data_IF_945067690075
#
_entry.id   IF_945067690075
#
_cell.length_a   1.000
_cell.length_b   1.000
_cell.length_c   1.000
_cell.angle_alpha   90.00
_cell.angle_beta   90.00
_cell.angle_gamma   90.00
#
_symmetry.space_group_name_H-M   'P 1'
#
loop_
_entity.id
_entity.type
_entity.pdbx_description
1 polymer ?
#
# COMPACT_ATOMS: atom_id res chain seq x y z
N UNK A 1 -16.03 21.51 -20.25
CA UNK A 1 -17.07 21.10 -18.86
C UNK A 1 -16.66 19.38 -19.27
N UNK A 2 -16.58 19.27 -17.99
CA UNK A 2 -16.24 18.18 -17.58
C UNK A 2 -17.41 16.93 -17.35
N UNK A 3 -17.21 15.40 -18.31
CA UNK A 3 -18.12 14.36 -17.65
C UNK A 3 -17.04 13.18 -17.04
N UNK A 4 -17.74 12.48 -16.40
CA UNK A 4 -17.21 11.82 -15.57
C UNK A 4 -18.33 9.95 -15.62
N UNK A 5 -17.42 9.32 -15.99
CA UNK A 5 -17.97 7.90 -15.76
C UNK A 5 -17.49 7.04 -14.74
N UNK A 6 -17.98 5.85 -13.86
CA UNK A 6 -17.40 4.76 -13.23
C UNK A 6 -17.35 3.43 -13.92
N UNK A 7 -16.80 2.77 -13.90
CA UNK A 7 -16.76 1.13 -14.24
C UNK A 7 -16.33 0.28 -12.78
N UNK A 8 -17.41 -0.45 -12.23
CA UNK A 8 -17.03 -1.64 -11.37
C UNK A 8 -15.99 -2.83 -12.06
N UNK A 9 -14.89 -3.15 -11.56
CA UNK A 9 -13.80 -4.27 -11.77
C UNK A 9 -14.02 -5.18 -10.53
N UNK A 10 -13.69 -6.38 -10.99
CA UNK A 10 -13.41 -7.56 -10.05
C UNK A 10 -12.16 -8.08 -10.37
N UNK A 11 -11.24 -7.48 -9.64
CA UNK A 11 -9.76 -8.48 -9.73
C UNK A 11 -9.55 -10.05 -9.22
N UNK A 12 -8.86 -10.43 -10.07
CA UNK A 12 -8.97 -12.41 -9.49
C UNK A 12 -7.11 -12.48 -9.35
N UNK A 13 -7.34 -12.33 -7.72
CA UNK A 13 -5.82 -13.25 -7.32
C UNK A 13 -5.44 -14.45 -8.43
N UNK A 14 -4.16 -14.46 -8.64
CA UNK A 14 -3.79 -15.58 -9.14
C UNK A 14 -3.22 -16.70 -8.57
N UNK A 15 -3.39 -16.56 -6.96
CA UNK A 15 -2.79 -17.19 -5.92
C UNK A 15 -4.05 -16.64 -4.99
N UNK A 16 -4.44 -17.32 -3.69
CA UNK A 16 -4.99 -16.68 -2.76
C UNK A 16 -4.20 -15.73 -1.53
N UNK A 17 -4.39 -14.35 -1.55
CA UNK A 17 -3.73 -13.57 -0.61
C UNK A 17 -4.39 -14.10 1.29
N UNK A 18 -3.10 -15.06 1.59
CA UNK A 18 -3.31 -15.09 3.02
C UNK A 18 -3.00 -13.59 3.88
N UNK A 19 -3.94 -13.56 5.23
CA UNK A 19 -4.19 -12.42 5.58
C UNK A 19 -4.46 -12.63 7.12
N UNK A 20 -4.37 -11.87 8.38
CA UNK A 20 -4.86 -12.23 9.54
C UNK A 20 -6.59 -11.95 9.65
N UNK A 21 -6.85 -11.21 8.30
CA UNK A 21 -8.05 -10.86 8.17
C UNK A 21 -8.94 -12.15 7.45
N UNK A 22 -8.11 -13.04 6.84
CA UNK A 22 -8.80 -13.79 6.21
C UNK A 22 -8.11 -13.97 5.02
N UNK A 23 -8.69 -14.66 3.65
CA UNK A 23 -7.99 -15.16 2.62
C UNK A 23 -8.86 -14.27 1.54
N UNK A 24 -8.38 -13.35 0.92
CA UNK A 24 -8.35 -12.64 -0.63
C UNK A 24 -8.40 -14.07 -1.62
N UNK A 25 -9.14 -13.88 -2.39
CA UNK A 25 -9.67 -14.56 -3.98
C UNK A 25 -9.61 -13.44 -5.01
N UNK A 26 -10.96 -12.34 -4.71
CA UNK A 26 -10.91 -11.38 -5.23
C UNK A 26 -11.01 -9.84 -5.07
N UNK A 27 -10.95 -9.09 -5.33
CA UNK A 27 -10.70 -7.78 -5.01
C UNK A 27 -11.29 -7.08 -5.94
N UNK A 28 -12.18 -5.66 -5.46
CA UNK A 28 -12.98 -5.06 -6.23
C UNK A 28 -12.45 -3.86 -6.35
N UNK A 29 -12.63 -2.97 -7.57
CA UNK A 29 -12.29 -1.51 -7.70
C UNK A 29 -13.23 -1.16 -8.67
N UNK A 30 -13.08 -0.17 -8.63
CA UNK A 30 -14.37 1.27 -9.55
C UNK A 30 -12.70 2.21 -10.52
N UNK A 31 -13.34 1.97 -11.22
CA UNK A 31 -12.52 3.01 -12.56
C UNK A 31 -13.14 3.84 -13.16
N UNK A 32 -12.63 5.38 -12.00
CA UNK A 32 -13.45 6.31 -12.49
C UNK A 32 -12.40 6.96 -14.08
N UNK A 33 -13.31 7.60 -14.43
CA UNK A 33 -13.19 7.77 -16.34
C UNK A 33 -13.52 9.55 -16.23
N UNK A 34 -12.86 10.24 -16.53
CA UNK A 34 -12.95 12.08 -16.54
C UNK A 34 -12.67 12.86 -18.03
N UNK A 35 -13.25 13.13 -18.42
CA UNK A 35 -12.84 13.79 -20.02
C UNK A 35 -13.26 15.25 -19.97
N UNK A 36 -12.82 16.12 -20.99
CA UNK A 36 -13.21 17.44 -20.97
C UNK A 36 -14.20 17.58 -22.11
N UNK A 37 -15.49 17.89 -22.33
CA UNK A 37 -16.02 17.81 -23.64
C UNK A 37 -15.85 18.44 -24.61
N UNK A 38 -14.85 19.92 -24.16
CA UNK A 38 -14.01 20.12 -25.60
C UNK A 38 -13.14 19.33 -25.93
N UNK A 39 -12.44 18.80 -25.66
CA UNK A 39 -11.30 17.75 -25.59
C UNK A 39 -11.43 15.95 -25.36
N UNK A 40 -12.59 15.42 -25.79
CA UNK A 40 -13.48 14.21 -25.30
C UNK A 40 -12.32 12.84 -25.56
N UNK A 41 -11.23 13.23 -26.93
CA UNK A 41 -10.56 12.02 -26.82
C UNK A 41 -9.94 12.04 -25.84
N UNK A 42 -9.43 12.72 -25.23
CA UNK A 42 -8.41 12.97 -23.66
C UNK A 42 -9.42 12.42 -22.76
N UNK A 43 -8.80 11.00 -22.11
CA UNK A 43 -9.49 10.44 -20.87
C UNK A 43 -8.31 10.68 -19.57
N UNK A 44 -8.72 11.02 -18.48
CA UNK A 44 -8.17 10.65 -17.40
C UNK A 44 -8.84 9.67 -16.85
N UNK A 45 -7.60 8.80 -16.33
CA UNK A 45 -8.43 7.15 -15.75
C UNK A 45 -7.63 7.01 -14.19
N UNK A 46 -8.45 6.83 -13.52
CA UNK A 46 -7.97 7.06 -11.63
C UNK A 46 -8.86 5.45 -11.16
N UNK A 47 -8.64 5.20 -10.19
CA UNK A 47 -9.24 3.59 -9.72
C UNK A 47 -9.25 4.14 -8.12
N UNK A 48 -10.59 4.04 -7.79
CA UNK A 48 -11.26 3.76 -6.65
C UNK A 48 -11.47 2.39 -6.16
N UNK A 49 -10.14 2.46 -5.21
CA UNK A 49 -9.82 0.59 -5.11
C UNK A 49 -9.83 0.71 -3.30
N UNK A 50 -10.88 -0.40 -3.10
CA UNK A 50 -11.13 -0.49 -1.67
C UNK A 50 -10.46 -2.14 -1.35
N UNK A 51 -10.27 -2.41 0.10
CA UNK A 51 -9.94 -3.51 0.68
C UNK A 51 -11.64 -4.06 1.76
N UNK A 52 -12.39 -4.68 1.50
CA UNK A 52 -13.08 -5.14 2.63
C UNK A 52 -12.72 -5.53 3.86
N UNK A 53 -13.65 -4.85 4.74
CA UNK A 53 -12.77 -4.72 6.37
C UNK A 53 -11.81 -4.00 6.90
N UNK A 54 -11.10 -3.32 6.06
CA UNK A 54 -10.16 -2.77 6.13
C UNK A 54 -10.02 -1.09 5.50
N UNK A 55 -10.58 -1.23 4.23
CA UNK A 55 -11.04 0.47 3.83
C UNK A 55 -12.31 1.14 5.00
N UNK A 56 -11.66 2.32 5.43
CA UNK A 56 -13.01 3.26 6.07
C UNK A 56 -14.44 3.66 5.14
N UNK A 57 -13.91 3.72 3.60
CA UNK A 57 -15.20 3.79 3.07
C UNK A 57 -16.27 3.12 3.76
N UNK A 58 -17.97 3.94 3.60
CA UNK A 58 -18.98 3.77 3.57
C UNK A 58 -19.56 2.51 3.09
N UNK A 59 -19.43 1.12 2.74
CA UNK A 59 -19.52 0.46 1.28
C UNK A 59 -21.00 0.29 1.32
N UNK A 60 -22.33 0.67 2.12
CA UNK A 60 -23.49 1.11 1.81
C UNK A 60 -23.70 1.68 1.25
N UNK A 61 -22.88 3.03 0.82
CA UNK A 61 -23.33 4.60 0.44
C UNK A 61 -22.04 4.26 -0.73
N UNK A 62 -21.74 3.52 -1.23
CA UNK A 62 -20.29 4.34 -1.95
C UNK A 62 -20.36 3.90 -3.05
N UNK A 63 -21.46 3.10 -3.97
CA UNK A 63 -21.60 3.37 -5.19
C UNK A 63 -22.45 4.81 -5.57
N UNK A 64 -23.66 5.10 -4.37
CA UNK A 64 -24.44 6.23 -4.48
C UNK A 64 -23.58 7.48 -4.73
N UNK A 65 -22.27 7.44 -3.41
CA UNK A 65 -21.30 8.48 -3.49
C UNK A 65 -20.20 8.86 -5.21
N UNK A 66 -20.24 7.60 -5.46
CA UNK A 66 -19.43 7.36 -7.16
C UNK A 66 -20.60 7.84 -8.05
N UNK A 67 -21.60 7.73 -8.10
CA UNK A 67 -23.19 8.12 -8.96
C UNK A 67 -22.97 10.04 -8.76
N UNK A 68 -22.69 9.86 -7.26
CA UNK A 68 -23.11 11.76 -6.96
C UNK A 68 -21.91 12.71 -7.66
N UNK A 69 -20.82 12.06 -7.46
CA UNK A 69 -19.38 12.57 -8.09
C UNK A 69 -19.73 12.47 -9.93
N UNK A 70 -20.00 11.69 -10.04
CA UNK A 70 -19.83 11.35 -11.76
C UNK A 70 -21.02 12.15 -12.37
N UNK A 71 -22.12 12.97 -11.53
CA UNK A 71 -23.36 13.74 -11.99
C UNK A 71 -22.68 15.17 -11.68
N UNK A 72 -21.76 15.21 -10.77
CA UNK A 72 -21.74 16.59 -10.00
C UNK A 72 -19.90 16.67 -10.71
N UNK A 73 -19.30 16.00 -11.26
CA UNK A 73 -18.21 15.63 -11.19
C UNK A 73 -17.40 17.95 -11.69
N UNK A 74 -18.47 18.66 -12.50
CA UNK A 74 -17.77 20.25 -12.84
C UNK A 74 -17.92 20.86 -11.30
N UNK A 75 -18.36 20.23 -10.11
CA UNK A 75 -18.52 20.94 -9.07
C UNK A 75 -17.60 19.88 -7.75
N UNK A 76 -16.80 19.32 -7.89
CA UNK A 76 -16.29 18.05 -7.40
C UNK A 76 -15.83 18.60 -6.30
N UNK A 77 -15.10 20.03 -6.23
CA UNK A 77 -14.80 20.45 -4.87
C UNK A 77 -16.00 20.51 -3.60
N UNK A 78 -17.37 21.30 -4.02
CA UNK A 78 -18.37 20.82 -3.08
C UNK A 78 -19.19 19.50 -2.51
N UNK A 79 -18.26 18.58 -3.75
CA UNK A 79 -19.16 17.35 -2.97
C UNK A 79 -18.00 16.58 -2.05
N UNK A 80 -18.70 16.06 -0.56
CA UNK A 80 -18.01 15.18 0.41
C UNK A 80 -17.54 14.55 0.40
N UNK A 81 -16.35 14.37 0.23
CA UNK A 81 -15.36 13.22 0.04
C UNK A 81 -14.60 12.67 1.21
N UNK A 82 -15.12 13.22 2.35
CA UNK A 82 -14.15 13.47 3.87
C UNK A 82 -13.94 11.49 4.23
N UNK A 83 -15.05 11.31 3.76
CA UNK A 83 -15.55 9.47 4.63
C UNK A 83 -15.19 8.50 3.41
N UNK A 84 -14.83 8.98 2.31
CA UNK A 84 -14.43 8.28 1.14
C UNK A 84 -13.31 8.27 0.51
N UNK A 85 -12.01 7.75 1.31
CA UNK A 85 -10.54 7.77 0.99
C UNK A 85 -10.46 7.51 -0.33
N UNK A 86 -10.75 6.27 -0.39
CA UNK A 86 -10.57 5.80 -1.72
C UNK A 86 -10.93 6.32 -3.30
N UNK A 87 -12.36 7.05 -2.96
CA UNK A 87 -13.01 7.87 -4.06
C UNK A 87 -12.08 8.89 -4.34
N UNK A 88 -11.37 9.61 -3.05
CA UNK A 88 -10.56 10.60 -3.34
C UNK A 88 -9.50 10.58 -3.67
N UNK A 89 -9.17 9.46 -3.45
CA UNK A 89 -7.58 9.06 -4.72
C UNK A 89 -7.68 8.46 -5.72
N UNK A 90 -9.03 7.73 -6.28
CA UNK A 90 -8.95 7.82 -7.51
C UNK A 90 -9.69 9.38 -8.33
N UNK A 91 -10.71 9.90 -8.02
CA UNK A 91 -10.57 11.25 -8.38
C UNK A 91 -9.51 12.36 -8.81
N UNK A 92 -8.25 12.62 -7.56
CA UNK A 92 -7.01 12.63 -8.00
C UNK A 92 -6.39 12.64 -8.91
N UNK A 93 -6.25 11.15 -9.40
CA UNK A 93 -5.11 10.38 -9.72
C UNK A 93 -5.96 10.83 -11.72
N UNK A 94 -7.60 10.56 -11.67
CA UNK A 94 -8.06 10.99 -12.92
C UNK A 94 -8.05 12.45 -13.18
N UNK A 95 -8.19 13.13 -12.33
CA UNK A 95 -8.12 14.73 -12.87
C UNK A 95 -6.52 14.96 -13.08
N UNK A 96 -5.39 14.03 -12.33
CA UNK A 96 -4.29 14.19 -12.83
C UNK A 96 -3.63 14.02 -14.24
N UNK A 97 -4.41 12.40 -14.56
CA UNK A 97 -3.87 11.75 -15.76
C UNK A 97 -4.71 12.97 -17.15
N UNK A 98 -6.01 13.34 -16.71
CA UNK A 98 -6.54 14.39 -17.79
C UNK A 98 -5.72 15.45 -18.03
N UNK A 99 -5.55 16.47 -16.91
CA UNK A 99 -4.07 17.37 -16.92
C UNK A 99 -3.10 16.88 -17.93
N UNK A 100 -2.63 16.04 -17.58
CA UNK A 100 -1.59 15.16 -18.26
C UNK A 100 -1.98 14.48 -19.75
N UNK A 101 -3.12 14.63 -20.23
CA UNK A 101 -3.34 14.21 -21.86
C UNK A 101 -4.13 12.95 -21.93
N UNK A 102 -4.20 12.29 -20.67
CA UNK A 102 -4.97 10.88 -20.50
C UNK A 102 -3.98 9.95 -20.53
N UNK A 103 -2.23 10.06 -20.48
CA UNK A 103 -1.68 8.72 -21.46
C UNK A 103 -1.06 8.24 -19.60
N UNK A 104 -1.73 8.91 -18.63
CA UNK A 104 -0.93 7.73 -17.09
C UNK A 104 0.71 8.10 -16.89
N UNK A 105 1.13 9.39 -17.23
CA UNK A 105 2.02 9.71 -17.17
C UNK A 105 2.12 11.01 -16.40
N UNK A 106 1.93 10.80 -14.89
CA UNK A 106 1.24 12.07 -13.92
C UNK A 106 2.49 12.49 -13.65
N UNK A 107 3.54 12.09 -13.48
CA UNK A 107 4.75 12.38 -12.59
C UNK A 107 5.73 11.72 -13.73
N UNK A 108 6.21 12.86 -14.55
CA UNK A 108 7.84 12.84 -15.25
C UNK A 108 8.83 12.88 -14.29
N UNK A 109 9.30 11.90 -14.49
CA UNK A 109 10.94 11.65 -13.63
C UNK A 109 12.07 10.61 -14.35
N UNK A 110 13.33 10.71 -13.40
CA UNK A 110 14.20 9.14 -14.36
C UNK A 110 13.51 8.05 -13.97
N UNK A 111 12.22 8.03 -13.01
CA UNK A 111 11.78 6.81 -12.81
C UNK A 111 10.75 6.30 -13.80
N UNK A 112 9.80 7.20 -14.53
CA UNK A 112 8.95 6.97 -15.93
C UNK A 112 10.26 6.86 -17.39
N UNK A 113 10.92 7.76 -17.30
CA UNK A 113 12.02 7.45 -18.47
C UNK A 113 13.23 6.22 -18.20
N UNK A 114 12.96 5.19 -17.55
CA UNK A 114 12.94 3.92 -16.89
C UNK A 114 14.43 3.84 -16.65
N UNK A 115 15.33 5.44 -16.54
CA UNK A 115 16.28 5.35 -15.96
C UNK A 115 16.93 4.55 -14.50
N UNK A 116 15.48 5.34 -13.84
CA UNK A 116 15.74 4.57 -12.09
C UNK A 116 14.55 3.63 -11.72
N UNK A 117 15.22 2.58 -11.14
CA UNK A 117 14.42 1.91 -10.31
C UNK A 117 13.53 2.18 -9.46
N UNK A 118 12.72 1.66 -8.33
CA UNK A 118 12.29 2.05 -6.98
C UNK A 118 12.06 0.76 -6.15
N UNK A 119 13.36 0.51 -5.43
CA UNK A 119 13.87 -0.62 -4.37
C UNK A 119 12.47 -0.85 -3.68
N UNK A 120 11.92 -2.32 -3.85
CA UNK A 120 11.14 -2.61 -3.69
C UNK A 120 11.13 -4.22 -2.17
N UNK A 121 10.79 -4.38 -1.08
CA UNK A 121 10.44 -5.47 -0.75
C UNK A 121 10.03 -6.74 -1.23
N UNK A 122 10.42 -8.03 -1.13
CA UNK A 122 9.64 -8.79 -1.24
C UNK A 122 8.58 -9.21 -0.47
N UNK A 123 7.10 -9.51 -0.52
CA UNK A 123 5.93 -10.23 -0.29
C UNK A 123 5.79 -11.48 0.48
N UNK A 124 6.14 -12.45 1.26
CA UNK A 124 5.63 -13.23 1.74
C UNK A 124 4.36 -13.20 2.44
N UNK A 125 3.34 -13.98 2.18
CA UNK A 125 2.05 -14.08 2.56
C UNK A 125 1.97 -15.31 3.23
N UNK A 126 1.01 -15.51 4.38
CA UNK A 126 0.44 -16.18 5.09
C UNK A 126 -0.14 -16.99 4.84
N UNK A 127 0.40 -18.34 5.17
CA UNK A 127 0.19 -19.57 4.69
C UNK A 127 0.61 -20.58 5.49
N UNK A 128 0.44 -22.15 5.26
CA UNK A 128 1.37 -23.13 5.94
C UNK A 128 3.05 -22.83 5.68
N UNK A 129 3.47 -23.79 7.01
CA UNK A 129 5.05 -23.15 7.12
C UNK A 129 5.83 -23.73 5.81
N UNK A 130 5.77 -24.30 4.99
CA UNK A 130 6.00 -24.56 3.13
C UNK A 130 6.12 -23.77 2.34
N UNK A 131 4.75 -23.61 2.47
CA UNK A 131 4.32 -22.64 1.25
C UNK A 131 4.97 -21.00 2.04
N UNK A 132 4.84 -20.84 2.97
CA UNK A 132 5.66 -19.52 3.34
C UNK A 132 7.52 -19.95 3.09
N UNK A 133 7.62 -21.07 3.28
CA UNK A 133 9.10 -21.19 2.87
C UNK A 133 9.39 -21.11 1.75
N UNK A 134 8.57 -21.93 0.81
CA UNK A 134 9.34 -21.71 -0.40
C UNK A 134 9.07 -20.13 -1.40
N UNK A 135 8.35 -19.12 -0.83
CA UNK A 135 7.88 -17.93 -1.30
C UNK A 135 9.20 -17.02 -0.80
N UNK A 136 9.63 -17.37 0.62
CA UNK A 136 10.91 -17.21 0.69
C UNK A 136 11.97 -17.54 -0.07
N UNK A 137 12.33 -18.68 0.00
CA UNK A 137 13.01 -18.80 -0.86
C UNK A 137 13.24 -18.43 -2.51
N UNK A 138 11.97 -18.35 -3.23
CA UNK A 138 11.53 -17.79 -4.44
C UNK A 138 11.85 -16.52 -4.54
N UNK A 139 11.65 -15.84 -3.39
CA UNK A 139 12.11 -14.26 -3.17
C UNK A 139 13.97 -13.90 -3.28
N UNK A 140 14.16 -14.32 -2.37
CA UNK A 140 15.57 -14.63 -2.07
C UNK A 140 16.48 -14.97 -3.48
N UNK A 141 16.49 -16.09 -4.42
CA UNK A 141 16.57 -16.35 -5.68
C UNK A 141 16.08 -15.25 -6.80
N UNK A 142 15.53 -14.50 -6.45
CA UNK A 142 14.65 -13.30 -7.28
C UNK A 142 15.66 -12.15 -6.83
N UNK A 143 16.73 -12.36 -6.11
CA UNK A 143 17.33 -11.08 -5.22
C UNK A 143 16.86 -10.36 -4.46
N UNK A 144 16.15 -10.52 -3.95
CA UNK A 144 15.53 -9.41 -3.07
C UNK A 144 16.22 -9.41 -1.67
N UNK A 145 16.74 -8.00 -1.14
CA UNK A 145 17.96 -7.69 -0.30
C UNK A 145 16.88 -6.99 1.30
N UNK A 146 15.26 -7.31 0.98
CA UNK A 146 14.32 -6.63 1.99
C UNK A 146 13.40 -7.78 1.54
N UNK A 147 12.91 -8.54 2.95
CA UNK A 147 11.78 -9.57 2.54
C UNK A 147 10.86 -9.21 3.79
N UNK A 148 9.38 -8.41 4.01
CA UNK A 148 8.25 -8.63 4.49
C UNK A 148 7.49 -10.02 4.81
N UNK A 149 7.49 -10.53 6.02
CA UNK A 149 6.66 -11.56 6.40
C UNK A 149 5.34 -11.11 6.72
N UNK A 150 4.24 -11.61 6.39
CA UNK A 150 3.21 -11.57 7.35
C UNK A 150 2.97 -12.83 8.24
N UNK A 151 2.64 -12.60 9.39
CA UNK A 151 2.78 -13.49 10.91
C UNK A 151 1.58 -12.90 11.30
N UNK A 152 1.28 -14.11 12.17
CA UNK A 152 0.10 -14.06 13.45
C UNK A 152 -0.93 -14.75 12.74
N UNK A 153 -0.94 -15.88 11.87
CA UNK A 153 -1.83 -16.89 11.28
C UNK A 153 -1.73 -17.86 12.03
N UNK A 154 -0.21 -18.48 11.98
CA UNK A 154 0.39 -19.92 12.11
C UNK A 154 0.82 -19.63 13.54
N UNK A 155 1.14 -20.94 13.67
CA UNK A 155 1.81 -21.33 15.24
C UNK A 155 2.97 -19.95 15.40
N UNK A 156 3.37 -19.22 16.46
CA UNK A 156 4.19 -18.46 16.45
C UNK A 156 5.82 -19.26 16.51
N UNK A 157 6.04 -20.51 17.33
CA UNK A 157 7.51 -21.02 17.13
C UNK A 157 7.62 -21.11 15.52
N UNK A 158 6.66 -21.62 14.86
CA UNK A 158 6.69 -22.08 13.00
C UNK A 158 7.25 -20.71 12.84
N UNK A 159 6.43 -19.71 12.47
CA UNK A 159 6.97 -18.33 12.38
C UNK A 159 8.59 -18.13 12.77
N UNK A 160 9.09 -18.26 13.95
CA UNK A 160 10.07 -18.05 14.63
C UNK A 160 11.22 -19.23 13.99
N UNK A 161 10.61 -20.21 13.63
CA UNK A 161 11.56 -21.36 12.83
C UNK A 161 11.45 -20.49 11.50
N UNK A 162 10.80 -19.86 10.98
CA UNK A 162 10.97 -19.33 9.36
C UNK A 162 12.05 -18.35 9.54
N UNK A 163 11.84 -17.67 11.01
CA UNK A 163 13.04 -16.38 10.58
C UNK A 163 13.93 -16.93 11.14
N UNK A 164 14.13 -17.91 12.13
CA UNK A 164 15.99 -18.45 12.43
C UNK A 164 16.20 -19.54 10.68
N UNK A 165 15.84 -19.93 10.22
CA UNK A 165 16.00 -20.43 8.71
C UNK A 165 16.56 -19.49 8.06
N UNK A 166 15.55 -18.20 7.96
CA UNK A 166 16.53 -17.07 7.07
C UNK A 166 17.75 -16.66 7.29
N UNK A 167 18.22 -16.24 8.88
CA UNK A 167 19.20 -16.26 9.74
C UNK A 167 20.10 -17.57 9.58
N UNK A 168 20.00 -18.62 9.34
CA UNK A 168 20.93 -19.19 9.48
C UNK A 168 21.76 -18.88 8.36
N UNK A 169 20.85 -18.35 7.00
CA UNK A 169 21.78 -18.45 5.72
C UNK A 169 22.25 -17.16 5.20
N UNK A 170 21.74 -15.79 5.90
CA UNK A 170 21.52 -14.67 5.46
C UNK A 170 21.72 -13.78 6.89
N UNK A 171 22.54 -12.88 6.89
CA UNK A 171 22.89 -11.95 8.16
C UNK A 171 22.32 -10.84 8.28
N UNK A 172 22.45 -10.09 8.92
CA UNK A 172 21.32 -8.80 9.07
C UNK A 172 21.95 -7.65 7.95
N UNK A 173 23.22 -7.94 7.85
CA UNK A 173 23.96 -7.02 6.39
C UNK A 173 23.25 -7.10 5.47
N UNK A 174 22.74 -8.66 4.82
CA UNK A 174 22.75 -8.98 4.14
C UNK A 174 20.92 -8.69 3.15
N UNK A 175 20.41 -9.33 3.99
CA UNK A 175 18.99 -9.23 3.82
C UNK A 175 18.33 -8.44 5.20
N UNK A 176 17.12 -7.39 5.07
CA UNK A 176 16.33 -6.51 5.65
C UNK A 176 15.35 -7.46 6.08
N UNK A 177 15.00 -7.93 7.39
CA UNK A 177 13.43 -8.75 7.20
C UNK A 177 12.64 -7.33 7.94
N UNK A 178 11.42 -7.55 7.44
CA UNK A 178 10.16 -7.10 8.45
C UNK A 178 9.15 -7.82 8.32
N UNK A 179 8.37 -7.98 9.75
CA UNK A 179 7.08 -8.93 9.66
C UNK A 179 6.12 -7.90 9.81
N UNK A 180 5.51 -8.60 9.38
CA UNK A 180 3.56 -7.49 9.37
C UNK A 180 2.72 -8.32 10.38
N UNK A 181 2.56 -7.99 11.31
CA UNK A 181 1.52 -8.92 12.98
C UNK A 181 0.01 -8.66 12.20
N UNK A 182 -0.81 -7.72 11.31
CA UNK A 182 -2.11 -7.14 11.02
C UNK A 182 -2.79 -6.85 12.14
N UNK A 183 -2.06 -6.72 13.37
CA UNK A 183 -2.81 -6.71 14.20
C UNK A 183 -3.17 -7.97 14.80
N UNK A 184 -2.41 -9.17 15.07
CA UNK A 184 -3.07 -10.18 15.70
C UNK A 184 -2.45 -10.29 17.04
N UNK A 185 -1.64 -9.20 17.13
CA UNK A 185 -1.15 -10.00 19.00
C UNK A 185 -2.22 -9.45 19.73
N UNK A 186 -2.29 -10.20 21.35
CA UNK A 186 -3.26 -9.48 22.28
C UNK A 186 -2.12 -7.90 22.75
N UNK A 187 -2.52 -6.86 23.40
CA UNK A 187 -2.03 -6.02 23.94
C UNK A 187 -1.08 -6.99 25.17
N UNK A 188 -1.61 -7.95 25.80
CA UNK A 188 -1.01 -8.67 27.25
C UNK A 188 0.49 -9.51 26.57
N UNK A 189 0.47 -10.04 25.21
CA UNK A 189 1.53 -10.95 24.77
C UNK A 189 2.54 -10.33 24.20
N UNK A 190 1.72 -9.22 23.29
CA UNK A 190 2.53 -8.38 22.40
C UNK A 190 4.11 -8.26 22.84
N UNK A 191 4.30 -7.74 23.82
CA UNK A 191 5.85 -7.42 24.10
C UNK A 191 6.69 -8.30 24.39
N UNK A 192 6.23 -9.71 24.80
CA UNK A 192 6.94 -11.07 24.87
C UNK A 192 7.78 -11.28 23.06
N UNK A 193 6.59 -11.15 22.51
CA UNK A 193 6.82 -11.68 21.06
C UNK A 193 7.78 -10.74 21.09
N UNK A 194 7.33 -9.79 20.86
CA UNK A 194 8.66 -8.60 19.73
C UNK A 194 9.64 -8.55 20.66
N UNK A 195 9.68 -9.20 21.52
CA UNK A 195 11.25 -9.75 22.59
C UNK A 195 12.02 -10.75 21.73
N UNK A 196 11.18 -12.05 21.79
CA UNK A 196 11.87 -13.30 20.83
C UNK A 196 11.58 -13.03 19.60
N UNK A 197 11.03 -12.41 18.50
CA UNK A 197 11.30 -11.49 17.25
C UNK A 197 12.73 -11.20 17.15
N UNK A 198 13.08 -10.33 18.27
CA UNK A 198 14.32 -9.06 18.23
C UNK A 198 15.81 -9.95 18.27
N UNK A 199 15.32 -11.35 18.46
CA UNK A 199 16.91 -11.96 18.13
C UNK A 199 17.09 -12.67 17.04
N UNK A 200 16.22 -12.15 15.70
CA UNK A 200 16.12 -12.47 14.29
C UNK A 200 16.78 -11.30 14.15
N UNK A 201 17.22 -9.81 14.48
CA UNK A 201 17.15 -8.87 13.99
C UNK A 201 16.48 -8.28 13.19
N UNK A 202 15.36 -8.41 13.21
CA UNK A 202 13.80 -7.80 12.54
C UNK A 202 14.13 -6.40 12.70
N UNK A 203 13.95 -5.72 10.49
CA UNK A 203 14.14 -4.06 10.97
C UNK A 203 13.06 -3.22 11.83
N UNK A 204 11.50 -4.10 11.62
CA UNK A 204 10.46 -3.58 12.31
C UNK A 204 9.46 -4.30 11.67
N UNK A 205 8.72 -4.43 13.20
CA UNK A 205 7.22 -4.88 13.23
C UNK A 205 6.02 -4.30 12.81
N UNK A 206 5.29 -4.32 11.57
CA UNK A 206 4.21 -3.66 11.35
C UNK A 206 2.84 -4.02 12.29
N UNK A 207 2.08 -3.26 12.70
CA UNK A 207 1.14 -3.03 13.21
C UNK A 207 0.91 -4.27 14.38
N UNK A 208 1.82 -4.36 15.25
CA UNK A 208 2.01 -5.60 16.13
C UNK A 208 0.11 -5.89 16.85
N UNK A 209 -0.69 -4.70 17.44
CA UNK A 209 -2.05 -5.00 17.98
C UNK A 209 -2.85 -4.13 17.18
N UNK A 210 -4.27 -4.39 17.69
CA UNK A 210 -5.08 -3.73 16.60
C UNK A 210 -5.22 -2.17 16.42
N UNK A 211 -5.43 -1.45 15.70
CA UNK A 211 -5.65 -0.50 15.47
C UNK A 211 -6.68 0.19 17.22
N UNK A 212 -6.72 1.78 17.28
CA UNK A 212 -7.43 2.25 18.47
C UNK A 212 -7.16 2.25 19.74
N UNK A 213 -5.71 1.31 20.16
CA UNK A 213 -5.43 0.88 21.02
C UNK A 213 -4.07 2.07 21.49
N UNK A 214 -3.89 3.07 21.44
CA UNK A 214 -3.07 3.81 21.37
C UNK A 214 -2.06 3.83 22.70
N UNK A 215 -2.80 3.93 23.80
CA UNK A 215 -2.16 3.99 24.51
C UNK A 215 -1.10 2.58 24.89
N UNK A 216 -1.86 1.38 24.64
CA UNK A 216 -1.37 0.11 24.46
C UNK A 216 0.11 0.12 23.15
N UNK A 217 -0.59 0.36 22.31
CA UNK A 217 0.86 0.80 21.11
C UNK A 217 2.02 1.89 21.71
N UNK A 218 1.94 2.67 22.45
CA UNK A 218 2.55 3.97 22.63
C UNK A 218 3.77 2.99 24.08
N UNK A 219 3.09 2.00 24.75
CA UNK A 219 3.76 1.69 25.53
C UNK A 219 5.14 0.59 24.93
N UNK A 220 4.04 -0.28 24.13
CA UNK A 220 4.74 -1.64 23.14
C UNK A 220 6.11 -0.18 22.08
N UNK A 221 5.96 0.75 21.84
CA UNK A 221 6.44 1.47 21.43
C UNK A 221 8.11 2.19 21.77
N UNK A 222 7.93 2.44 23.08
CA UNK A 222 8.33 2.60 24.66
C UNK A 222 9.50 1.48 24.53
N UNK A 223 8.75 0.44 24.92
CA UNK A 223 9.73 -0.48 25.51
C UNK A 223 10.07 -2.40 24.87
N UNK A 224 9.64 -2.04 23.14
CA UNK A 224 10.01 -2.68 22.17
C UNK A 224 11.38 -2.84 22.03
N UNK A 225 12.41 -3.82 21.97
CA UNK A 225 13.13 -3.86 21.03
C UNK A 225 13.81 -3.86 19.84
N UNK A 226 12.38 -3.76 19.27
CA UNK A 226 12.08 -3.61 17.92
C UNK A 226 11.76 -2.01 17.67
N UNK A 227 12.21 -1.82 16.12
CA UNK A 227 10.85 -0.10 15.93
C UNK A 227 9.59 -0.62 15.45
N UNK A 228 8.81 0.28 15.93
CA UNK A 228 7.35 -0.23 15.51
C UNK A 228 6.88 0.41 13.96
N UNK A 229 5.72 -0.09 12.97
CA UNK A 229 5.86 0.62 12.12
C UNK A 229 3.99 0.32 12.05
N UNK A 230 3.46 1.65 11.76
CA UNK A 230 2.27 1.83 11.88
C UNK A 230 1.65 1.55 10.71
N UNK A 231 0.43 0.59 10.07
CA UNK A 231 -0.38 0.51 9.04
C UNK A 231 -1.85 1.11 9.24
N UNK A 232 -2.40 -0.16 9.83
CA UNK A 232 -3.54 0.53 9.64
C UNK A 232 -4.43 1.43 10.86
N UNK A 233 -3.46 1.91 11.82
CA UNK A 233 -3.75 3.25 12.47
C UNK A 233 -3.73 4.04 11.63
N UNK A 234 -3.44 4.35 10.87
CA UNK A 234 -3.72 5.75 9.79
C UNK A 234 -4.87 5.81 9.33
N UNK A 235 -5.72 4.44 8.89
CA UNK A 235 -7.11 4.78 7.72
C UNK A 235 -8.10 5.34 8.59
N UNK A 236 -8.48 6.35 8.34
CA UNK A 236 -9.75 6.82 9.20
C UNK A 236 -9.53 8.20 9.65
N UNK A 237 -8.49 8.17 10.31
CA UNK A 237 -7.87 9.78 10.85
C UNK A 237 -7.99 10.88 10.03
N UNK A 238 -8.82 11.71 10.81
CA UNK A 238 -8.68 12.68 10.22
C UNK A 238 -7.51 13.68 10.26
N UNK A 239 -7.11 14.94 9.68
CA UNK A 239 -6.13 15.37 9.74
C UNK A 239 -5.74 16.09 11.14
N UNK A 240 -6.80 16.57 12.05
CA UNK A 240 -6.09 16.90 13.29
C UNK A 240 -5.67 15.72 14.37
N UNK A 241 -6.24 15.05 13.91
CA UNK A 241 -5.79 13.36 14.76
C UNK A 241 -4.47 12.73 14.26
N UNK A 242 -4.19 12.89 13.40
CA UNK A 242 -2.77 12.55 12.82
C UNK A 242 -1.50 13.14 13.63
N UNK A 243 -1.31 14.32 13.96
CA UNK A 243 -0.24 14.97 14.87
C UNK A 243 -0.66 14.02 16.05
N UNK A 244 -1.48 14.41 17.17
CA UNK A 244 -1.97 13.33 17.95
C UNK A 244 -1.36 12.63 18.31
N UNK A 245 -1.94 11.44 17.27
CA UNK A 245 -1.63 10.13 16.93
C UNK A 245 -0.07 9.51 17.24
N UNK A 246 0.38 10.91 16.37
CA UNK A 246 2.05 10.12 16.30
C UNK A 246 3.13 10.70 17.44
N UNK A 247 2.41 12.12 17.95
CA UNK A 247 3.29 12.54 19.59
C UNK A 247 2.26 11.41 20.89
N UNK A 248 1.61 10.48 20.40
CA UNK A 248 0.83 9.66 21.55
C UNK A 248 1.75 8.88 21.50
N UNK A 249 1.70 7.45 19.97
CA UNK A 249 2.13 6.36 19.83
C UNK A 249 3.55 6.43 19.91
N UNK A 250 4.77 7.40 19.30
CA UNK A 250 5.98 8.01 18.81
C UNK A 250 6.58 6.61 18.26
N UNK A 251 5.72 5.86 16.91
CA UNK A 251 6.34 5.14 16.42
C UNK A 251 7.50 5.11 15.50
N UNK A 252 8.46 4.33 15.47
CA UNK A 252 9.75 3.90 14.17
C UNK A 252 9.42 4.69 13.31
N UNK A 253 8.47 4.16 12.24
CA UNK A 253 7.62 4.17 11.22
C UNK A 253 6.02 4.37 10.80
N UNK A 254 5.83 5.01 9.59
CA UNK A 254 4.58 5.00 9.30
C UNK A 254 4.47 4.26 8.17
N UNK A 255 3.50 3.68 7.50
CA UNK A 255 3.45 3.05 6.06
C UNK A 255 2.39 3.58 5.50
N UNK A 256 2.28 4.14 4.11
CA UNK A 256 1.65 5.36 3.33
C UNK A 256 1.09 4.14 2.64
N UNK A 257 -0.32 3.87 2.21
CA UNK A 257 -1.25 3.56 1.56
C UNK A 257 -2.30 4.52 1.03
N UNK A 258 -1.95 5.14 -0.52
CA UNK A 258 -2.67 6.30 -0.60
C UNK A 258 -3.93 6.32 -0.83
N UNK A 259 -4.31 5.36 -1.39
CA UNK A 259 -5.71 4.60 -1.80
C UNK A 259 -6.98 4.53 -0.48
N UNK A 260 -6.23 4.53 0.55
CA UNK A 260 -6.95 4.25 2.11
C UNK A 260 -6.42 5.27 2.86
N UNK A 261 -5.85 6.52 2.46
CA UNK A 261 -5.35 7.53 3.39
C UNK A 261 -6.23 8.80 2.66
N UNK A 262 -6.63 8.63 1.68
CA UNK A 262 -7.55 9.47 0.94
C UNK A 262 -6.90 10.43 -0.47
N UNK A 263 -5.49 9.83 -0.87
CA UNK A 263 -4.85 10.27 -2.07
C UNK A 263 -3.47 10.33 -1.53
N UNK A 264 -2.85 10.74 -2.95
CA UNK A 264 -1.46 11.32 -2.77
C UNK A 264 -0.75 12.45 -1.94
N UNK A 265 -1.98 13.67 -2.25
CA UNK A 265 -1.51 14.94 -1.41
C UNK A 265 -1.94 14.69 0.26
N UNK A 266 -2.83 13.62 0.80
CA UNK A 266 -3.12 13.44 2.07
C UNK A 266 -2.01 12.48 2.58
N UNK A 267 -1.23 11.70 1.75
CA UNK A 267 -0.27 10.89 1.94
C UNK A 267 0.83 11.64 2.08
N UNK A 268 1.42 12.62 1.41
CA UNK A 268 2.21 14.02 1.78
C UNK A 268 2.48 14.45 2.81
N UNK A 269 0.74 14.97 3.35
CA UNK A 269 0.40 15.57 4.70
C UNK A 269 0.76 14.62 6.14
N UNK A 270 0.77 13.12 5.96
CA UNK A 270 1.07 12.44 6.69
C UNK A 270 2.98 12.23 7.03
N UNK A 271 3.08 11.97 5.06
CA UNK A 271 4.74 12.47 5.79
C UNK A 271 5.35 14.07 6.04
N UNK A 272 5.14 14.87 5.80
CA UNK A 272 5.05 16.22 6.54
C UNK A 272 4.83 16.01 8.52
N UNK A 273 4.14 15.63 9.02
CA UNK A 273 3.75 15.10 10.37
C UNK A 273 4.63 14.10 10.75
N UNK A 274 4.92 13.23 10.12
CA UNK A 274 5.64 12.05 10.32
C UNK A 274 7.52 12.69 10.94
N UNK A 275 7.91 13.43 9.29
CA UNK A 275 9.31 13.90 9.73
C UNK A 275 9.62 15.13 10.31
N UNK A 276 8.42 15.63 10.75
CA UNK A 276 8.59 16.62 12.45
C UNK A 276 8.77 16.13 13.23
N UNK A 277 8.35 14.63 13.48
CA UNK A 277 8.38 14.28 14.51
C UNK A 277 9.84 13.08 14.88
N UNK A 278 10.67 13.24 13.64
CA UNK A 278 11.73 11.94 13.37
C UNK A 278 11.27 10.40 13.16
N UNK A 279 9.86 10.79 12.56
CA UNK A 279 9.48 9.21 11.94
C UNK A 279 9.65 9.20 10.97
N UNK A 280 10.44 8.34 10.42
CA UNK A 280 10.82 7.46 8.85
C UNK A 280 8.92 6.49 8.63
N UNK A 281 9.15 6.68 7.41
CA UNK A 281 8.09 6.65 6.65
C UNK A 281 8.26 5.34 5.51
N UNK A 282 7.61 4.68 4.42
CA UNK A 282 7.64 4.29 3.24
C UNK A 282 6.30 3.74 2.54
N UNK A 283 6.02 3.91 1.19
CA UNK A 283 5.09 3.90 0.94
C UNK A 283 4.96 2.16 0.24
N UNK A 284 3.59 1.70 0.55
CA UNK A 284 3.06 0.04 -0.16
C UNK A 284 1.79 0.72 -0.64
N UNK A 285 1.58 -0.29 -1.70
CA UNK A 285 0.07 -0.71 -2.35
C UNK A 285 -0.94 -1.37 -1.15
N UNK A 286 -2.25 -0.43 -1.38
CA UNK A 286 -3.60 -1.55 -1.21
C UNK A 286 -3.87 -2.35 -1.64
N UNK A 287 -3.19 -3.21 -2.72
CA UNK A 287 -3.87 -4.12 -3.80
C UNK A 287 -4.67 -3.49 -4.52
N UNK A 288 -3.92 -2.00 -5.19
CA UNK A 288 -4.46 -1.81 -6.30
C UNK A 288 -4.01 -2.62 -8.16
N UNK A 289 -5.03 -2.24 -8.94
CA UNK A 289 -4.86 -2.83 -9.82
C UNK A 289 -3.48 -1.80 -10.61
N UNK A 290 -2.86 -2.34 -12.09
CA UNK A 290 -1.82 -1.02 -12.09
C UNK A 290 -2.28 -0.16 -12.56
N UNK A 291 -3.77 0.64 -12.51
CA UNK A 291 -4.05 1.86 -12.90
C UNK A 291 -3.46 2.53 -11.61
N UNK A 292 -3.95 2.17 -10.52
CA UNK A 292 -3.50 2.59 -8.68
C UNK A 292 -2.34 2.44 -8.82
N UNK A 293 -1.54 1.49 -8.98
CA UNK A 293 -0.38 1.20 -8.93
C UNK A 293 0.91 1.91 -9.36
N UNK A 294 0.34 2.45 -11.10
CA UNK A 294 1.33 3.12 -11.45
C UNK A 294 1.30 4.65 -10.98
N UNK A 295 -0.01 5.27 -10.61
CA UNK A 295 0.38 6.54 -9.97
C UNK A 295 0.98 6.63 -8.94
N UNK A 296 0.71 5.48 -7.81
CA UNK A 296 1.26 5.31 -6.03
C UNK A 296 3.10 5.35 -6.45
N UNK A 297 3.58 4.18 -7.64
CA UNK A 297 4.49 4.56 -8.25
C UNK A 297 5.63 5.77 -9.10
N UNK A 298 5.02 5.99 -9.65
CA UNK A 298 5.42 7.33 -9.99
C UNK A 298 5.83 8.60 -9.20
N UNK A 299 4.77 8.93 -8.53
CA UNK A 299 4.21 9.41 -7.13
C UNK A 299 5.42 9.30 -6.03
N UNK A 300 5.98 8.03 -5.79
CA UNK A 300 6.78 7.38 -4.78
C UNK A 300 8.25 8.06 -5.58
N UNK A 301 8.65 7.23 -6.68
CA UNK A 301 9.76 8.13 -7.38
C UNK A 301 10.21 9.10 -7.37
N UNK A 302 9.41 10.46 -7.19
CA UNK A 302 9.54 11.43 -6.85
C UNK A 302 10.27 12.29 -5.45
N UNK A 303 9.19 10.90 -4.03
CA UNK A 303 10.04 11.63 -3.06
C UNK A 303 11.66 11.15 -2.31
N UNK A 304 12.21 10.55 -3.61
CA UNK A 304 13.35 10.09 -3.19
C UNK A 304 13.68 9.49 -1.92
N UNK A 305 12.88 8.57 -1.43
CA UNK A 305 13.31 7.79 -0.43
C UNK A 305 13.52 6.49 -0.79
N UNK A 306 14.78 6.26 0.34
CA UNK A 306 15.83 5.01 -0.47
C UNK A 306 15.79 3.72 0.36
N UNK A 307 15.02 3.82 1.07
CA UNK A 307 14.02 2.35 1.67
C UNK A 307 13.23 1.66 0.81
N UNK A 308 13.54 0.29 0.90
CA UNK A 308 12.51 -0.65 -0.12
C UNK A 308 11.13 -0.34 0.31
N UNK A 309 10.36 -0.28 -0.91
CA UNK A 309 8.91 0.20 -1.04
C UNK A 309 8.12 -0.89 -1.25
N UNK A 310 6.81 -1.16 -0.66
CA UNK A 310 5.89 -2.35 -0.82
C UNK A 310 4.81 -2.43 -2.10
N UNK A 311 5.83 -1.99 -3.57
CA UNK A 311 5.21 -1.77 -4.87
C UNK A 311 5.46 -2.63 -5.40
N UNK A 312 5.31 -4.43 -4.74
CA UNK A 312 5.80 -5.40 -5.91
C UNK A 312 4.31 -6.11 -5.77
N UNK A 313 3.07 -5.46 -6.13
CA UNK A 313 1.62 -6.15 -6.51
C UNK A 313 0.93 -6.04 -7.93
N UNK A 314 1.75 -5.65 -8.58
CA UNK A 314 1.32 -5.40 -9.78
C UNK A 314 0.76 -6.75 -10.20
N UNK A 315 1.51 -7.85 -10.15
CA UNK A 315 1.80 -9.12 -10.74
C UNK A 315 0.23 -10.56 -9.68
N UNK A 316 -0.15 -9.43 -9.25
CA UNK A 316 -1.39 -10.33 -7.96
C UNK A 316 -2.44 -11.28 -9.00
N UNK A 317 -2.49 -10.46 -9.85
CA UNK A 317 -4.27 -10.73 -10.22
C UNK A 317 -3.50 -11.06 -11.86
N UNK A 318 -4.89 -12.22 -12.40
CA UNK A 318 -5.21 -12.87 -13.55
C UNK A 318 -5.53 -11.90 -14.54
N UNK A 319 -6.30 -11.08 -14.14
CA UNK A 319 -7.16 -10.14 -15.21
C UNK A 319 -6.48 -8.62 -14.81
N UNK A 320 -5.59 -8.28 -14.43
CA UNK A 320 -4.80 -6.79 -14.48
C UNK A 320 -4.46 -5.63 -15.68
N UNK A 321 -4.49 -4.62 -16.15
CA UNK A 321 -4.23 -3.84 -17.26
C UNK A 321 -2.78 -4.21 -17.53
N UNK A 322 -2.84 -4.72 -18.59
CA UNK A 322 -0.92 -4.42 -19.20
C UNK A 322 -0.87 -2.61 -18.71
N UNK A 323 0.68 -2.31 -18.45
CA UNK A 323 0.98 -1.30 -17.81
C UNK A 323 2.42 -1.56 -17.97
N UNK A 324 3.04 -0.36 -18.33
CA UNK A 324 4.89 -0.44 -18.42
C UNK A 324 5.63 -0.19 -17.61
N UNK A 325 4.84 -0.83 -16.30
CA UNK A 325 5.37 -1.35 -14.70
C UNK A 325 6.13 -2.97 -14.71
N UNK A 326 7.14 -2.81 -14.49
CA UNK A 326 7.48 -4.50 -14.76
C UNK A 326 8.74 -4.43 -13.26
N UNK A 327 9.05 -5.62 -12.76
CA UNK A 327 10.01 -5.73 -11.99
C UNK A 327 10.86 -6.74 -12.25
N UNK A 328 12.17 -6.02 -11.63
CA UNK A 328 13.66 -6.68 -11.93
C UNK A 328 14.46 -6.84 -10.91
N UNK A 329 15.24 -8.05 -10.18
CA UNK A 329 16.17 -7.81 -9.10
C UNK A 329 16.05 -6.88 -8.21
N UNK A 330 14.70 -7.37 -7.88
CA UNK A 330 14.10 -6.32 -6.46
C UNK A 330 13.86 -4.36 -6.56
N UNK A 331 13.74 -4.46 -7.64
CA UNK A 331 13.57 -3.06 -8.26
C UNK A 331 12.11 -3.19 -8.88
N UNK A 332 10.97 -2.20 -8.79
CA UNK A 332 10.23 -1.58 -9.71
C UNK A 332 10.45 -0.72 -10.30
N UNK A 333 10.03 -1.15 -12.16
CA UNK A 333 10.79 -0.27 -13.40
C UNK A 333 9.77 0.13 -13.82
N UNK A 334 9.50 1.44 -14.49
CA UNK A 334 8.80 1.64 -15.91
C UNK A 334 9.32 1.65 -17.33
N UNK A 335 8.53 0.75 -18.21
CA UNK A 335 9.46 0.88 -19.58
C UNK A 335 8.68 1.88 -20.75
N UNK A 336 9.12 2.98 -20.85
CA UNK A 336 8.20 4.02 -21.23
C UNK A 336 7.50 3.60 -22.86
N UNK A 337 8.03 2.50 -23.05
CA UNK A 337 7.32 2.52 -24.96
C UNK A 337 6.94 1.33 -24.83
N UNK A 338 6.16 0.70 -23.54
CA UNK A 338 5.27 -0.17 -23.39
C UNK A 338 4.13 0.71 -23.16
N UNK A 339 2.80 0.62 -24.60
CA UNK A 339 1.50 0.80 -24.56
C UNK A 339 0.77 0.59 -23.39
N UNK A 340 -0.16 1.27 -22.52
CA UNK A 340 -1.57 0.93 -22.05
C UNK A 340 -2.06 0.27 -22.86
N UNK A 341 -2.97 -1.23 -22.28
CA UNK A 341 -3.76 -1.61 -23.04
C UNK A 341 -5.16 -1.79 -21.70
N UNK A 342 -5.79 -0.93 -21.99
CA UNK A 342 -6.91 -0.13 -21.15
C UNK A 342 -8.32 -0.35 -22.12
N UNK A 343 -8.77 -1.95 -22.11
CA UNK A 343 -10.20 -1.94 -22.45
C UNK A 343 -11.25 -1.61 -21.35
N UNK A 344 -11.21 -0.79 -20.88
CA UNK A 344 -12.42 -0.36 -19.68
C UNK A 344 -13.52 0.08 -20.31
N UNK A 345 -13.79 0.78 -21.73
CA UNK A 345 -14.71 1.09 -22.58
C UNK A 345 -15.76 0.17 -23.23
#
# INVERSE_FOLDING_TARGET
MLKADYKKITLIFKRPGGTSRGVLTTKDSWILSVRDTNNPDIIGTGECSIIYGLSSDPMSTYEAKLNELSHRINEFPEVDLSEYPSIRFGLEIALSDLQSGGKKLLFPSSFTMGKKGIPINGLVWMGEFEFMRQQIIDKLEAGYDCVKLKIGAIDFNKELALLKMIRKDFGKTELELRVDANGAFSADDALEKLKQLSEYHIHSVEQPVRQHQWQEMAELCRLSPIDIALDEELIGLKDNEVTTMLETIKPGYIILKPSLLGGLRRSEFFIEQAEKQGVAWWVTSALESNIGLNAIAQWTATLNNPMPQGLGTGQLYTNNFTSPLYIDKAQLFYHPDTEWMTDIY
#
